data_IF_439757541951
#
_entry.id   IF_439757541951
#
_cell.length_a   1.000
_cell.length_b   1.000
_cell.length_c   1.000
_cell.angle_alpha   90.00
_cell.angle_beta   90.00
_cell.angle_gamma   90.00
#
_symmetry.space_group_name_H-M   'P 1'
#
loop_
_entity.id
_entity.type
_entity.pdbx_description
1 polymer ?
#
# COMPACT_ATOMS: atom_id res chain seq x y z
N UNK A 1 32.97 -39.10 35.32
CA UNK A 1 31.84 -38.65 34.77
C UNK A 1 30.78 -37.99 35.35
N UNK A 2 30.04 -37.75 36.29
CA UNK A 2 29.44 -37.07 37.26
C UNK A 2 29.57 -35.87 37.04
N UNK A 3 30.42 -34.83 36.42
CA UNK A 3 31.28 -33.63 35.84
C UNK A 3 31.04 -33.02 34.58
N UNK A 4 31.26 -34.85 33.31
CA UNK A 4 31.08 -34.81 32.25
C UNK A 4 29.01 -34.71 31.96
N UNK A 5 28.71 -34.96 32.73
CA UNK A 5 27.19 -34.85 32.64
C UNK A 5 26.43 -34.07 32.89
N UNK A 6 26.80 -33.72 34.04
CA UNK A 6 26.50 -32.14 34.63
C UNK A 6 27.02 -30.71 33.45
N UNK A 7 28.10 -31.03 32.79
CA UNK A 7 28.28 -30.10 31.39
C UNK A 7 27.28 -30.37 30.27
N UNK A 8 27.23 -31.68 29.91
CA UNK A 8 26.09 -31.75 29.18
C UNK A 8 24.58 -31.35 29.05
N UNK A 9 23.99 -31.43 30.81
CA UNK A 9 22.86 -31.36 30.69
C UNK A 9 22.59 -29.65 30.96
N UNK A 10 23.93 -28.71 31.20
CA UNK A 10 24.25 -27.07 31.36
C UNK A 10 23.85 -27.05 29.96
N UNK A 11 24.54 -27.51 28.91
CA UNK A 11 25.04 -27.03 27.48
C UNK A 11 23.10 -27.72 26.95
N UNK A 12 22.61 -28.35 27.41
CA UNK A 12 21.33 -28.80 26.85
C UNK A 12 20.14 -27.55 27.08
N UNK A 13 20.26 -27.36 28.53
CA UNK A 13 19.28 -25.93 28.38
C UNK A 13 19.35 -24.76 27.93
N UNK A 14 20.42 -24.47 27.47
CA UNK A 14 20.95 -23.33 26.41
C UNK A 14 19.68 -23.07 24.94
N UNK A 15 19.79 -24.26 24.60
CA UNK A 15 19.26 -25.17 23.79
C UNK A 15 17.48 -24.15 23.32
N UNK A 16 17.17 -24.58 24.52
CA UNK A 16 15.86 -24.13 24.87
C UNK A 16 15.32 -22.93 24.78
N UNK A 17 16.02 -21.83 24.98
CA UNK A 17 15.92 -20.89 25.37
C UNK A 17 15.98 -19.76 23.87
N UNK A 18 15.57 -20.19 22.50
CA UNK A 18 15.61 -19.26 21.69
C UNK A 18 14.30 -18.74 21.22
N UNK A 19 13.78 -18.03 22.16
CA UNK A 19 12.60 -17.62 21.42
C UNK A 19 12.87 -16.55 21.47
N UNK A 20 12.94 -15.46 20.41
CA UNK A 20 12.84 -14.07 19.92
C UNK A 20 11.16 -13.63 20.20
N UNK A 21 10.84 -13.40 21.16
CA UNK A 21 9.48 -12.51 21.24
C UNK A 21 9.85 -10.85 20.89
N UNK A 22 10.51 -11.16 19.91
CA UNK A 22 10.52 -9.56 18.88
C UNK A 22 10.09 -9.82 17.84
N UNK A 23 8.84 -10.75 17.43
CA UNK A 23 7.95 -10.80 16.55
C UNK A 23 6.38 -10.52 16.79
N UNK A 24 5.62 -10.34 17.83
CA UNK A 24 4.21 -10.18 18.08
C UNK A 24 3.43 -8.89 17.44
N UNK A 25 4.20 -7.96 16.83
CA UNK A 25 3.85 -6.97 16.39
C UNK A 25 4.37 -6.25 15.18
N UNK A 26 5.00 -6.59 14.41
CA UNK A 26 5.90 -6.85 13.31
C UNK A 26 5.59 -6.47 11.92
N UNK A 27 4.54 -8.00 11.57
CA UNK A 27 3.79 -8.53 10.81
C UNK A 27 2.16 -7.92 10.20
N UNK A 28 1.32 -7.31 11.22
CA UNK A 28 0.47 -6.77 11.02
C UNK A 28 0.32 -5.48 9.95
N UNK A 29 0.08 -6.16 9.13
CA UNK A 29 -0.50 -5.68 7.42
C UNK A 29 -1.99 -5.15 7.88
N UNK A 30 -2.47 -3.66 7.66
CA UNK A 30 -3.56 -3.52 7.50
C UNK A 30 -4.26 -3.66 6.50
N UNK A 31 -4.96 -4.14 6.82
CA UNK A 31 -6.52 -4.84 5.47
C UNK A 31 -6.48 -4.18 4.45
N UNK A 32 -6.77 -3.89 3.27
CA UNK A 32 -7.30 -3.25 2.21
C UNK A 32 -8.02 -2.10 2.44
N UNK A 33 -8.13 -1.08 2.36
CA UNK A 33 -8.93 0.49 2.46
C UNK A 33 -9.71 0.62 1.10
N UNK A 34 -10.35 1.27 1.03
CA UNK A 34 -11.32 2.49 -0.52
C UNK A 34 -12.49 1.20 -0.69
N UNK A 35 -13.61 2.04 -1.04
CA UNK A 35 -14.64 1.71 -1.80
C UNK A 35 -14.46 0.66 -3.03
N UNK A 36 -15.26 -0.01 -3.33
CA UNK A 36 -15.51 -0.68 -4.63
C UNK A 36 -15.54 0.76 -5.59
N UNK A 37 -14.71 0.29 -6.63
CA UNK A 37 -14.84 1.32 -7.97
C UNK A 37 -14.04 2.67 -7.63
N UNK A 38 -13.13 2.91 -6.30
CA UNK A 38 -12.31 3.87 -6.07
C UNK A 38 -10.85 4.01 -6.67
N UNK A 39 -10.80 4.72 -7.35
CA UNK A 39 -9.25 4.73 -7.35
C UNK A 39 -8.22 6.10 -7.28
N UNK A 40 -7.51 5.92 -6.10
CA UNK A 40 -6.49 6.86 -5.70
C UNK A 40 -5.63 7.31 -6.69
N UNK A 41 -6.06 8.52 -6.94
CA UNK A 41 -4.28 9.36 -7.90
C UNK A 41 -3.39 9.92 -7.52
N UNK A 42 -2.52 9.93 -7.19
CA UNK A 42 -1.85 10.59 -6.70
C UNK A 42 -0.79 11.43 -8.03
N UNK A 43 -1.11 12.56 -7.62
CA UNK A 43 -0.32 13.29 -8.96
C UNK A 43 -0.10 14.59 -8.46
N UNK A 44 1.37 15.61 -8.50
CA UNK A 44 1.00 16.96 -8.39
C UNK A 44 -0.28 18.01 -8.57
N UNK A 45 -0.07 18.94 -7.58
CA UNK A 45 -1.51 19.79 -7.45
C UNK A 45 -1.04 20.47 -9.04
N UNK A 46 -0.32 20.82 -9.24
CA UNK A 46 0.51 21.51 -11.05
C UNK A 46 -0.17 20.56 -11.87
N UNK A 47 -0.27 19.80 -11.51
CA UNK A 47 -0.42 18.83 -12.51
C UNK A 47 -1.83 18.28 -12.83
N UNK A 48 -2.83 17.97 -11.59
CA UNK A 48 -4.21 18.14 -12.00
C UNK A 48 -4.74 18.65 -12.42
N UNK A 49 -4.51 20.17 -12.25
CA UNK A 49 -5.27 21.34 -12.74
C UNK A 49 -4.67 21.66 -14.27
N UNK A 50 -3.96 21.01 -15.12
CA UNK A 50 -3.33 21.15 -16.16
C UNK A 50 -3.92 19.92 -16.86
N UNK A 51 -3.89 20.27 -18.55
CA UNK A 51 -4.63 19.53 -19.42
C UNK A 51 -3.95 17.82 -19.47
N UNK A 52 -3.03 17.24 -18.36
CA UNK A 52 -2.63 16.40 -17.92
C UNK A 52 -3.94 15.99 -16.97
N UNK A 53 -4.27 16.59 -15.87
CA UNK A 53 -5.18 16.21 -15.26
C UNK A 53 -6.74 16.03 -15.89
N UNK A 54 -7.11 16.56 -16.74
CA UNK A 54 -8.01 17.00 -17.90
C UNK A 54 -7.92 15.71 -18.28
N UNK A 55 -7.11 15.17 -18.89
CA UNK A 55 -6.88 14.00 -19.80
C UNK A 55 -7.10 12.51 -18.86
N UNK A 56 -6.94 12.73 -17.87
CA UNK A 56 -6.54 12.13 -16.78
C UNK A 56 -8.02 11.34 -16.72
N UNK A 57 -8.94 12.90 -16.44
CA UNK A 57 -10.34 12.82 -15.36
C UNK A 57 -11.36 12.38 -16.74
N UNK A 58 -10.68 12.40 -17.98
CA UNK A 58 -12.04 12.24 -18.96
C UNK A 58 -11.50 10.50 -19.49
N UNK A 59 -10.18 10.15 -19.29
CA UNK A 59 -10.26 8.44 -19.52
C UNK A 59 -10.70 7.37 -17.95
N UNK A 60 -10.33 8.07 -17.11
CA UNK A 60 -11.19 7.49 -15.72
C UNK A 60 -12.28 7.33 -15.63
N UNK A 61 -12.72 8.49 -15.76
CA UNK A 61 -14.43 8.86 -15.25
C UNK A 61 -14.83 8.74 -16.77
N UNK A 62 -14.30 7.80 -17.66
CA UNK A 62 -15.32 7.35 -18.77
C UNK A 62 -16.49 7.09 -18.27
N UNK A 63 -18.05 6.94 -19.35
CA UNK A 63 -19.87 6.14 -18.66
C UNK A 63 -18.95 4.77 -19.10
N UNK A 64 -19.58 3.84 -18.03
CA UNK A 64 -19.92 2.45 -18.81
C UNK A 64 -20.90 2.13 -19.72
N UNK A 65 -20.14 1.67 -20.68
CA UNK A 65 -20.92 1.90 -22.06
C UNK A 65 -22.10 0.58 -22.23
N UNK A 66 -22.50 -0.02 -21.00
CA UNK A 66 -23.60 -0.92 -21.17
C UNK A 66 -24.55 -0.90 -20.43
N UNK A 67 -24.80 0.11 -19.41
CA UNK A 67 -25.15 0.80 -18.65
C UNK A 67 -26.42 1.65 -18.71
N UNK A 68 -27.56 1.72 -18.63
CA UNK A 68 -28.40 2.84 -18.93
C UNK A 68 -28.83 3.65 -17.96
N UNK A 69 -28.08 3.44 -16.89
CA UNK A 69 -27.51 4.76 -16.00
C UNK A 69 -26.06 4.97 -16.19
N UNK A 70 -26.17 6.49 -16.18
CA UNK A 70 -24.40 6.85 -16.44
C UNK A 70 -24.01 6.59 -15.52
N UNK A 71 -22.99 5.90 -15.04
CA UNK A 71 -22.12 5.85 -14.47
C UNK A 71 -20.51 6.06 -14.52
N UNK A 72 -19.59 6.25 -13.95
CA UNK A 72 -17.95 6.64 -14.28
C UNK A 72 -17.25 5.50 -14.33
N UNK A 73 -16.42 5.54 -14.56
CA UNK A 73 -15.85 3.60 -14.86
C UNK A 73 -15.37 3.82 -13.23
N UNK A 74 -14.64 4.56 -12.75
CA UNK A 74 -14.07 5.12 -11.44
C UNK A 74 -13.98 6.20 -10.92
N UNK A 75 -14.44 6.34 -9.41
CA UNK A 75 -14.55 7.01 -8.22
C UNK A 75 -13.25 7.99 -8.15
N UNK A 76 -12.86 8.52 -8.98
CA UNK A 76 -11.55 9.41 -8.35
C UNK A 76 -11.11 9.95 -7.39
N UNK A 77 -10.16 9.41 -6.39
CA UNK A 77 -10.10 10.59 -5.31
C UNK A 77 -8.18 11.12 -5.59
N UNK A 78 -7.89 12.62 -5.51
CA UNK A 78 -7.10 12.97 -5.93
C UNK A 78 -6.43 13.44 -4.77
N UNK A 79 -5.21 12.53 -4.57
CA UNK A 79 -4.05 13.37 -3.68
C UNK A 79 -2.86 13.84 -4.12
N UNK A 80 -2.17 14.93 -3.58
CA UNK A 80 -0.54 15.72 -3.76
C UNK A 80 0.56 14.33 -3.66
N UNK A 81 1.51 14.14 -4.02
CA UNK A 81 2.97 13.00 -3.82
C UNK A 81 3.33 13.39 -2.85
N UNK A 82 2.61 14.71 -2.60
CA UNK A 82 3.76 15.51 -0.86
C UNK A 82 2.80 14.91 0.36
N UNK A 83 1.36 14.27 -0.23
CA UNK A 83 0.45 13.76 0.94
C UNK A 83 0.32 12.24 0.87
N UNK A 84 1.12 11.77 -0.16
CA UNK A 84 1.20 10.07 -0.13
C UNK A 84 1.85 9.77 1.13
N UNK A 85 1.56 8.98 2.13
CA UNK A 85 1.69 8.42 3.24
C UNK A 85 1.36 6.89 3.48
N UNK A 86 1.75 6.22 4.07
CA UNK A 86 1.45 5.47 4.76
C UNK A 86 -0.33 4.60 5.35
N UNK A 87 -1.14 6.34 5.37
CA UNK A 87 -2.10 6.25 5.38
C UNK A 87 -2.62 5.60 4.21
N UNK A 88 -2.39 5.83 3.36
CA UNK A 88 -2.76 5.60 1.97
C UNK A 88 -2.55 4.46 0.82
N UNK A 89 -1.21 3.72 1.62
CA UNK A 89 -1.23 2.82 1.13
C UNK A 89 -1.84 1.83 0.90
N UNK A 90 -2.80 0.98 2.19
CA UNK A 90 -3.48 0.24 2.32
C UNK A 90 -4.49 0.24 0.82
N UNK A 91 -4.73 1.34 0.27
CA UNK A 91 -6.04 1.49 -0.70
C UNK A 91 -5.69 0.83 -1.45
N UNK A 92 -6.72 -0.04 -2.03
CA UNK A 92 -6.56 -1.05 -2.89
C UNK A 92 -6.66 -0.49 -3.99
N UNK A 93 -7.02 0.30 -4.97
CA UNK A 93 -6.68 1.20 -6.19
C UNK A 93 -5.64 2.40 -6.29
N UNK A 94 -4.12 2.27 -6.56
CA UNK A 94 -3.72 3.75 -6.35
C UNK A 94 -2.62 3.63 -8.07
N UNK A 95 -2.94 4.99 -8.33
CA UNK A 95 -2.39 5.18 -9.54
C UNK A 95 -1.23 6.55 -9.00
N UNK A 96 0.35 5.89 -9.68
CA UNK A 96 0.82 7.43 -8.88
C UNK A 96 1.72 7.87 -10.49
N UNK A 97 1.58 8.97 -10.91
CA UNK A 97 1.66 9.82 -11.89
C UNK A 97 2.67 10.53 -11.64
N UNK A 98 4.47 10.33 -12.64
CA UNK A 98 5.48 10.70 -12.62
C UNK A 98 5.57 11.33 -13.96
N UNK A 99 6.13 12.30 -14.17
CA UNK A 99 6.76 12.70 -15.32
C UNK A 99 7.89 13.11 -15.34
N UNK A 100 8.78 12.54 -16.27
CA UNK A 100 10.22 13.05 -16.39
C UNK A 100 10.34 14.03 -17.13
N UNK A 101 10.71 15.18 -17.10
CA UNK A 101 11.27 15.63 -18.14
C UNK A 101 12.41 14.76 -19.16
N UNK A 102 11.57 14.34 -20.36
CA UNK A 102 12.74 13.61 -21.72
C UNK A 102 13.77 14.60 -21.85
N UNK A 103 14.77 14.77 -21.39
CA UNK A 103 16.17 15.12 -21.67
C UNK A 103 16.53 15.01 -23.37
#
# INVERSE_FOLDING_TARGET
>A
MKLLCALFILLSTTIFFSCDNNGSNKNFQPGATGKAGELLLVVDENKWESAVGDSLRAVLKQEVQVLPQKEPMFTVVNIPNAAFSSLFQPHRNIVRVKINKST
#
